data_IF_264309439491
#
_entry.id   IF_264309439491
#
_cell.length_a   1.000
_cell.length_b   1.000
_cell.length_c   1.000
_cell.angle_alpha   90.00
_cell.angle_beta   90.00
_cell.angle_gamma   90.00
#
_symmetry.space_group_name_H-M   'P 1'
#
loop_
_entity.id
_entity.type
_entity.pdbx_description
1 polymer ?
#
# COMPACT_ATOMS: atom_id res chain seq x y z
N UNK A 1 -37.80 -39.50 -24.25
CA UNK A 1 -36.59 -38.84 -23.66
C UNK A 1 -35.46 -38.53 -24.56
N UNK A 2 -35.12 -37.30 -24.92
CA UNK A 2 -33.81 -37.42 -25.27
C UNK A 2 -33.40 -37.64 -26.57
N UNK A 3 -32.73 -36.73 -27.21
CA UNK A 3 -32.44 -35.51 -28.00
C UNK A 3 -31.50 -35.52 -28.49
N UNK A 4 -31.32 -34.38 -28.98
CA UNK A 4 -29.83 -33.39 -29.74
C UNK A 4 -30.19 -34.05 -31.08
N UNK A 5 -29.21 -33.31 -32.20
CA UNK A 5 -28.88 -32.01 -32.36
C UNK A 5 -29.22 -31.12 -33.90
N UNK A 6 -29.57 -30.06 -34.10
CA UNK A 6 -29.76 -29.55 -35.00
C UNK A 6 -28.65 -28.31 -35.18
N UNK A 7 -28.26 -28.88 -36.38
CA UNK A 7 -26.92 -27.93 -37.14
C UNK A 7 -27.27 -26.24 -37.38
N UNK A 8 -26.53 -25.88 -36.36
CA UNK A 8 -26.40 -24.46 -36.35
C UNK A 8 -25.29 -24.01 -37.59
N UNK A 9 -25.34 -23.33 -38.29
CA UNK A 9 -24.55 -22.60 -39.62
C UNK A 9 -23.67 -21.06 -38.44
N UNK A 10 -22.45 -21.18 -38.41
CA UNK A 10 -21.58 -20.23 -37.68
C UNK A 10 -20.10 -19.85 -38.34
N UNK A 11 -20.11 -19.28 -39.40
CA UNK A 11 -19.25 -18.28 -39.48
C UNK A 11 -18.25 -17.94 -38.72
N UNK A 12 -16.67 -18.56 -38.72
CA UNK A 12 -15.77 -17.34 -38.65
C UNK A 12 -14.40 -18.01 -39.72
N UNK A 13 -14.19 -17.08 -41.04
CA UNK A 13 -13.40 -17.07 -41.68
C UNK A 13 -12.22 -16.41 -40.88
N UNK A 14 -11.18 -16.15 -40.91
CA UNK A 14 -10.13 -15.61 -40.56
C UNK A 14 -8.87 -15.27 -39.57
N UNK A 15 -7.76 -16.13 -40.27
CA UNK A 15 -6.26 -15.80 -39.89
C UNK A 15 -5.84 -14.14 -39.26
N UNK A 16 -5.50 -14.01 -38.37
CA UNK A 16 -4.36 -13.25 -38.00
C UNK A 16 -3.45 -13.47 -36.67
N UNK A 17 -2.64 -13.29 -36.29
CA UNK A 17 -1.24 -13.30 -35.88
C UNK A 17 -1.23 -12.21 -35.19
N UNK A 18 -0.59 -12.38 -34.16
CA UNK A 18 -0.39 -11.14 -33.30
C UNK A 18 -1.16 -10.86 -31.80
N UNK A 19 -1.63 -10.92 -30.68
CA UNK A 19 -2.51 -10.48 -29.75
C UNK A 19 -0.69 -10.91 -28.98
N UNK A 20 -0.27 -9.96 -28.72
CA UNK A 20 0.88 -9.63 -27.66
C UNK A 20 -0.20 -9.23 -26.71
N UNK A 21 -0.52 -9.95 -25.15
CA UNK A 21 -1.23 -9.09 -24.47
C UNK A 21 -0.71 -7.85 -23.64
N UNK A 22 -0.36 -6.64 -24.56
CA UNK A 22 -0.07 -5.57 -24.43
C UNK A 22 -1.42 -5.10 -24.26
N UNK A 23 -2.12 -5.28 -23.24
CA UNK A 23 -3.00 -4.77 -22.12
C UNK A 23 -2.47 -4.13 -20.72
N UNK A 24 -2.31 -3.05 -20.94
CA UNK A 24 -1.80 -2.23 -19.55
C UNK A 24 -1.40 -0.75 -19.81
N UNK A 25 -1.39 -0.20 -21.02
CA UNK A 25 -1.02 0.87 -20.96
C UNK A 25 -2.29 2.43 -21.38
N UNK A 26 -3.05 2.85 -20.16
CA UNK A 26 -3.82 3.31 -20.00
C UNK A 26 -4.82 3.26 -19.18
N UNK A 27 -4.72 4.31 -17.93
CA UNK A 27 -5.69 4.77 -17.02
C UNK A 27 -5.78 4.24 -15.70
N UNK A 28 -4.27 4.53 -15.40
CA UNK A 28 -4.67 5.15 -13.31
C UNK A 28 -2.94 5.68 -13.02
N UNK A 29 -2.43 6.45 -13.78
CA UNK A 29 -1.59 7.37 -13.05
C UNK A 29 -2.17 7.63 -11.15
N UNK A 30 -3.32 7.48 -10.98
CA UNK A 30 -3.80 7.74 -9.89
C UNK A 30 -2.94 6.59 -8.74
N UNK A 31 -2.00 7.66 -7.81
CA UNK A 31 -1.52 6.97 -6.85
C UNK A 31 -1.77 5.50 -5.81
N UNK A 32 -0.79 4.86 -6.85
CA UNK A 32 -0.85 3.18 -6.05
C UNK A 32 -1.44 3.46 -4.66
N UNK A 33 -2.32 3.09 -3.93
CA UNK A 33 -2.79 3.56 -2.55
C UNK A 33 -1.08 2.73 -1.50
N UNK A 34 -0.36 3.34 -1.21
CA UNK A 34 0.18 3.37 -0.91
C UNK A 34 -0.31 2.28 0.55
N UNK A 35 0.13 1.04 0.76
CA UNK A 35 -0.60 0.41 1.80
C UNK A 35 -0.17 0.62 2.91
N UNK A 36 1.39 1.46 3.14
CA UNK A 36 1.40 1.96 4.23
C UNK A 36 0.97 3.51 4.76
N UNK A 37 -0.03 4.02 4.01
CA UNK A 37 -1.10 5.14 4.32
C UNK A 37 -2.49 4.10 5.16
N UNK A 38 -2.40 2.85 5.14
CA UNK A 38 -3.29 1.91 5.67
C UNK A 38 -3.51 1.89 7.06
N UNK A 39 -1.92 2.44 7.71
CA UNK A 39 -1.93 2.13 9.08
C UNK A 39 -2.14 3.67 9.49
N UNK A 40 -2.75 4.43 8.83
CA UNK A 40 -3.13 6.21 9.45
C UNK A 40 -4.65 5.74 8.96
N UNK A 41 -4.87 5.02 8.64
CA UNK A 41 -6.46 5.28 7.86
C UNK A 41 -7.27 4.51 9.14
N UNK A 42 -6.75 3.46 10.07
CA UNK A 42 -7.48 3.17 11.02
C UNK A 42 -7.81 4.32 12.07
N UNK A 43 -7.32 6.04 11.99
CA UNK A 43 -7.21 6.28 13.17
C UNK A 43 -8.48 7.44 12.46
N UNK A 44 -8.95 7.58 11.01
CA UNK A 44 -10.46 8.63 10.77
C UNK A 44 -11.41 9.06 12.28
N UNK A 45 -11.77 8.24 12.63
CA UNK A 45 -12.51 7.97 14.28
C UNK A 45 -12.36 8.89 14.94
N UNK A 46 -11.07 9.57 15.16
CA UNK A 46 -10.57 10.54 16.65
C UNK A 46 -10.69 11.56 16.41
N UNK A 47 -11.05 12.59 15.21
CA UNK A 47 -11.38 14.37 14.96
C UNK A 47 -12.49 14.26 15.64
N UNK A 48 -12.99 13.55 16.63
CA UNK A 48 -14.52 14.10 17.09
C UNK A 48 -14.71 14.36 18.62
N UNK A 49 -13.25 13.55 19.29
CA UNK A 49 -12.89 13.42 20.48
C UNK A 49 -11.88 14.20 21.14
N UNK A 50 -10.91 14.51 20.17
CA UNK A 50 -9.56 15.42 20.92
C UNK A 50 -9.90 17.00 20.82
N UNK A 51 -9.46 17.64 21.28
CA UNK A 51 -9.59 19.32 21.95
C UNK A 51 -8.65 19.82 21.02
N UNK A 52 -8.83 21.10 20.68
CA UNK A 52 -8.23 22.19 19.71
C UNK A 52 -6.43 22.26 19.68
N UNK A 53 -6.08 21.90 20.82
CA UNK A 53 -4.85 21.66 21.26
C UNK A 53 -4.06 20.72 20.76
N UNK A 54 -4.96 19.26 20.94
CA UNK A 54 -4.28 18.04 20.29
C UNK A 54 -5.10 17.91 19.28
N UNK A 55 -5.43 18.51 18.65
CA UNK A 55 -6.03 18.31 16.99
C UNK A 55 -4.52 19.15 16.22
N UNK A 56 -4.16 20.79 17.00
CA UNK A 56 -3.36 21.27 15.88
C UNK A 56 -2.03 20.42 15.91
N UNK A 57 -1.64 19.83 17.91
CA UNK A 57 -0.51 19.27 17.26
C UNK A 57 -0.76 17.90 16.58
N UNK A 58 -1.13 17.02 16.72
CA UNK A 58 -1.66 15.79 15.72
C UNK A 58 -0.99 16.33 14.24
N UNK A 59 -1.80 17.59 14.00
CA UNK A 59 -2.26 18.13 12.54
C UNK A 59 -0.24 18.42 11.96
N UNK A 60 0.23 18.65 13.08
CA UNK A 60 1.91 19.47 13.17
C UNK A 60 2.79 18.09 12.67
N UNK A 61 2.32 16.95 13.67
CA UNK A 61 3.06 15.57 13.68
C UNK A 61 3.35 15.25 12.40
N UNK A 62 1.42 14.94 11.92
CA UNK A 62 1.48 14.52 10.84
C UNK A 62 1.94 14.99 9.61
N UNK A 63 2.12 16.47 9.69
CA UNK A 63 3.12 17.31 8.17
C UNK A 63 4.54 17.00 8.47
N UNK A 64 4.95 16.81 9.58
CA UNK A 64 6.35 16.66 9.64
C UNK A 64 6.95 15.00 8.70
N UNK A 65 5.89 14.40 9.60
CA UNK A 65 6.45 12.77 9.20
C UNK A 65 5.87 12.48 7.89
N UNK A 66 4.69 13.23 6.77
CA UNK A 66 4.30 13.58 5.33
C UNK A 66 5.31 13.64 4.60
N UNK A 67 6.54 14.55 5.19
CA UNK A 67 7.67 15.16 4.56
C UNK A 67 8.10 14.11 4.16
N UNK A 68 9.00 13.33 5.34
CA UNK A 68 9.93 12.76 5.51
C UNK A 68 9.29 10.99 4.60
N UNK A 69 8.33 10.78 4.90
CA UNK A 69 7.98 9.77 4.44
C UNK A 69 7.50 9.80 2.99
N UNK A 70 7.37 11.04 2.14
CA UNK A 70 7.26 11.23 0.73
C UNK A 70 8.61 11.19 0.30
N UNK A 71 9.21 11.35 0.90
CA UNK A 71 10.83 10.92 0.52
C UNK A 71 11.46 9.73 0.42
N UNK A 72 11.12 9.26 1.30
CA UNK A 72 11.74 7.77 1.98
C UNK A 72 10.33 6.82 0.38
N UNK A 73 9.34 7.37 0.04
CA UNK A 73 8.77 6.68 -1.11
C UNK A 73 9.52 6.74 -2.30
N UNK A 74 9.78 8.26 -2.66
CA UNK A 74 10.64 7.75 -3.72
C UNK A 74 11.34 7.41 -3.84
N UNK A 75 12.33 7.03 -2.51
CA UNK A 75 13.85 6.01 -2.63
C UNK A 75 13.39 4.71 -2.60
N UNK A 76 12.41 4.63 -2.39
CA UNK A 76 11.73 2.99 -2.79
C UNK A 76 11.21 3.21 -3.70
N UNK A 77 10.88 3.62 -4.80
CA UNK A 77 10.46 3.43 -6.12
C UNK A 77 11.64 3.76 -6.90
N UNK A 78 12.34 4.45 -6.67
CA UNK A 78 13.74 4.64 -7.25
C UNK A 78 14.49 3.06 -7.13
N UNK A 79 14.51 2.18 -6.13
CA UNK A 79 15.27 1.37 -5.84
C UNK A 79 14.13 -0.09 -6.47
N UNK A 80 12.88 -0.15 -6.63
CA UNK A 80 12.20 -0.71 -7.16
C UNK A 80 12.26 -0.85 -8.83
N UNK A 81 12.53 0.45 -9.35
CA UNK A 81 13.05 0.56 -10.37
C UNK A 81 14.29 0.32 -11.09
N UNK A 82 15.22 0.56 -10.31
CA UNK A 82 16.68 -0.22 -10.50
C UNK A 82 16.59 -1.80 -10.53
N UNK A 83 15.58 -2.62 -9.81
CA UNK A 83 15.57 -3.73 -9.99
C UNK A 83 14.73 -4.25 -10.85
N UNK A 84 13.62 -3.42 -11.44
CA UNK A 84 12.75 -3.96 -12.54
C UNK A 84 14.40 -3.76 -13.70
N UNK A 85 14.95 -2.51 -13.76
CA UNK A 85 16.05 -3.02 -14.40
C UNK A 85 17.00 -3.84 -15.12
N UNK A 86 17.61 -4.38 -13.75
CA UNK A 86 18.61 -5.16 -13.74
C UNK A 86 17.84 -6.41 -13.59
N UNK A 87 17.13 -6.69 -13.80
CA UNK A 87 15.99 -7.68 -14.01
C UNK A 87 15.93 -8.02 -15.46
N UNK A 88 15.80 -6.71 -16.15
CA UNK A 88 15.21 -6.87 -17.55
C UNK A 88 16.67 -6.73 -18.54
N UNK A 89 17.86 -7.10 -17.52
CA UNK A 89 18.77 -7.51 -18.15
C UNK A 89 19.40 -9.11 -19.00
N UNK A 90 20.09 -9.78 -20.06
CA UNK A 90 19.90 -10.85 -20.89
C UNK A 90 20.24 -11.77 -19.63
N UNK A 91 21.21 -11.19 -18.70
CA UNK A 91 21.88 -12.19 -17.19
C UNK A 91 21.87 -11.58 -16.05
N UNK A 92 20.84 -10.99 -15.11
CA UNK A 92 21.26 -10.32 -14.14
C UNK A 92 21.85 -10.82 -13.27
N UNK A 93 22.84 -10.27 -12.27
CA UNK A 93 23.53 -10.24 -11.65
C UNK A 93 23.21 -10.81 -10.46
N UNK A 94 23.33 -12.20 -9.58
CA UNK A 94 22.07 -12.65 -8.20
C UNK A 94 22.86 -11.93 -7.42
N UNK A 95 24.10 -11.25 -6.98
CA UNK A 95 24.31 -10.75 -5.75
C UNK A 95 24.19 -9.07 -5.85
N UNK A 96 24.07 -8.06 -7.27
CA UNK A 96 23.40 -6.82 -7.67
C UNK A 96 21.57 -7.03 -6.73
N UNK A 97 20.77 -8.34 -7.55
CA UNK A 97 19.82 -7.96 -7.33
C UNK A 97 19.21 -8.17 -5.71
N UNK A 98 20.40 -9.26 -5.42
CA UNK A 98 20.28 -9.13 -3.32
C UNK A 98 20.37 -8.04 -2.99
N UNK A 99 21.47 -7.01 -3.17
CA UNK A 99 22.30 -5.68 -2.61
C UNK A 99 20.49 -5.39 -2.57
N UNK A 100 20.00 -4.67 -3.58
CA UNK A 100 19.05 -3.62 -3.77
C UNK A 100 17.68 -4.36 -3.14
N UNK A 101 16.98 -5.88 -3.10
CA UNK A 101 16.15 -6.34 -2.19
C UNK A 101 16.72 -5.63 -0.79
N UNK A 102 17.65 -6.14 -0.21
CA UNK A 102 17.98 -5.49 1.07
C UNK A 102 18.09 -4.22 1.13
N UNK A 103 18.31 -3.58 0.65
CA UNK A 103 18.59 -1.74 0.47
C UNK A 103 16.85 -1.82 0.63
N UNK A 104 15.93 -1.85 -0.26
CA UNK A 104 14.84 -1.92 -0.11
C UNK A 104 13.80 -2.46 1.34
N UNK A 105 14.70 -3.79 1.86
CA UNK A 105 13.69 -3.90 3.12
C UNK A 105 14.32 -3.84 4.05
N UNK A 106 15.43 -2.91 3.99
CA UNK A 106 16.01 -1.70 5.19
C UNK A 106 15.06 -0.31 5.48
N UNK A 107 15.24 0.24 3.82
CA UNK A 107 14.23 1.07 3.92
C UNK A 107 12.61 1.22 4.28
N UNK A 108 11.91 0.15 3.65
CA UNK A 108 10.61 -0.40 4.27
C UNK A 108 10.49 -0.69 5.89
N UNK A 109 11.90 -1.24 6.27
CA UNK A 109 11.93 -1.41 7.99
C UNK A 109 12.05 -0.23 8.55
N UNK A 110 12.84 1.08 8.12
CA UNK A 110 13.15 2.42 8.71
C UNK A 110 11.32 2.78 9.09
N UNK A 111 11.02 3.05 7.30
CA UNK A 111 9.28 3.49 7.55
C UNK A 111 8.38 2.72 8.59
N UNK A 112 8.29 1.51 8.87
CA UNK A 112 7.59 0.95 9.62
C UNK A 112 8.12 1.41 11.08
N UNK A 113 9.40 1.67 11.30
CA UNK A 113 9.51 1.79 12.87
C UNK A 113 9.06 3.25 13.12
N UNK A 114 9.91 4.32 11.55
CA UNK A 114 8.70 5.74 12.35
C UNK A 114 7.11 5.49 12.02
N UNK A 115 6.45 4.67 11.34
CA UNK A 115 5.17 4.72 11.46
C UNK A 115 4.86 4.06 13.18
N UNK A 116 5.41 3.72 14.11
CA UNK A 116 5.38 2.70 15.18
C UNK A 116 5.68 4.34 16.24
N UNK A 117 6.48 4.98 15.89
CA UNK A 117 7.31 6.25 16.67
C UNK A 117 6.16 7.00 15.91
N UNK A 118 5.62 7.29 15.67
CA UNK A 118 4.51 8.37 15.23
C UNK A 118 3.02 7.92 15.93
N UNK A 119 2.94 6.41 15.96
CA UNK A 119 1.67 6.03 16.49
C UNK A 119 1.69 6.11 18.42
N UNK A 120 3.01 5.83 18.76
CA UNK A 120 3.36 5.95 20.13
C UNK A 120 3.10 7.40 20.75
N UNK A 121 3.13 8.47 19.75
CA UNK A 121 3.89 9.82 19.69
C UNK A 121 1.85 10.13 19.81
N UNK A 122 1.31 9.53 19.30
CA UNK A 122 -0.08 9.95 18.84
C UNK A 122 -0.89 9.29 20.02
N UNK A 123 -0.39 8.51 20.75
CA UNK A 123 -0.93 7.47 22.13
C UNK A 123 -0.67 8.33 23.11
N UNK A 124 0.66 9.30 23.62
CA UNK A 124 1.17 9.92 24.29
C UNK A 124 0.13 11.54 24.68
N UNK A 125 -0.45 12.04 23.22
CA UNK A 125 -1.53 13.08 23.47
C UNK A 125 -2.66 12.67 23.98
N UNK A 126 -3.04 11.54 24.04
CA UNK A 126 -4.28 10.95 24.60
C UNK A 126 -4.13 11.12 25.93
N UNK A 127 -5.08 11.50 26.59
CA UNK A 127 -5.75 11.55 28.24
C UNK A 127 -6.22 9.52 27.74
N UNK A 128 -5.84 9.50 29.49
CA UNK A 128 -6.12 7.68 30.11
C UNK A 128 -7.77 7.35 29.02
N UNK A 129 -8.76 8.15 29.73
CA UNK A 129 -10.03 8.21 29.31
C UNK A 129 -10.05 8.35 27.69
N UNK A 130 -9.54 8.68 27.00
CA UNK A 130 -9.57 9.23 25.45
C UNK A 130 -8.49 7.59 24.87
N UNK A 131 -7.74 7.30 25.39
CA UNK A 131 -6.96 6.00 24.91
C UNK A 131 -8.01 4.43 25.17
N UNK A 132 -8.64 4.75 26.16
CA UNK A 132 -9.92 3.76 26.53
C UNK A 132 -11.27 4.11 25.84
N UNK A 133 -11.50 5.04 25.65
CA UNK A 133 -12.47 4.98 24.41
C UNK A 133 -12.37 4.57 23.32
N UNK A 134 -10.94 4.81 22.90
CA UNK A 134 -10.38 4.24 21.74
C UNK A 134 -10.18 2.39 21.03
N UNK A 135 -9.79 2.01 22.51
CA UNK A 135 -9.70 0.65 22.76
C UNK A 135 -10.86 -0.10 22.77
N UNK A 136 -12.09 0.34 23.30
CA UNK A 136 -13.61 0.25 23.25
C UNK A 136 -14.25 0.31 21.87
N UNK A 137 -13.66 0.84 21.50
CA UNK A 137 -14.46 1.51 20.30
C UNK A 137 -14.15 0.46 18.73
N UNK A 138 -12.77 -0.04 19.44
CA UNK A 138 -11.86 -1.26 17.87
C UNK A 138 -13.36 -1.81 18.29
N UNK A 139 -13.60 -2.93 17.34
CA UNK A 139 -14.78 -4.04 17.14
C UNK A 139 -13.92 -5.38 17.56
N UNK A 140 -13.95 -5.62 18.62
CA UNK A 140 -13.05 -6.97 19.34
C UNK A 140 -13.49 -8.24 18.10
N UNK A 141 -12.66 -8.76 17.40
CA UNK A 141 -12.55 -9.53 16.23
C UNK A 141 -12.86 -11.06 17.33
N UNK A 142 -13.66 -11.10 17.91
CA UNK A 142 -14.34 -12.56 18.15
C UNK A 142 -14.85 -13.22 17.09
N UNK A 143 -13.46 -13.90 16.72
CA UNK A 143 -14.01 -15.05 15.50
C UNK A 143 -14.85 -15.66 16.15
N UNK A 144 -15.74 -16.73 15.67
CA UNK A 144 -16.68 -17.98 16.23
C UNK A 144 -15.45 -18.76 16.64
N UNK A 145 -15.51 -19.20 17.90
CA UNK A 145 -14.86 -20.58 17.92
C UNK A 145 -15.65 -21.58 17.84
#
# INVERSE_FOLDING_TARGET
MDGQVGMGSGMMMGSQEGMYPGMMMGGQSGMMPCPMMEGMGSMSGIGGMLDEQQMSTMREMRQEHRAAQLERMGELMNLRDDMMQTMQTERPEPEEIKALHAQMANLHGDMMADNVRMHNQMQDLLTDEQREQMRGSMPSHHGPQ
#
